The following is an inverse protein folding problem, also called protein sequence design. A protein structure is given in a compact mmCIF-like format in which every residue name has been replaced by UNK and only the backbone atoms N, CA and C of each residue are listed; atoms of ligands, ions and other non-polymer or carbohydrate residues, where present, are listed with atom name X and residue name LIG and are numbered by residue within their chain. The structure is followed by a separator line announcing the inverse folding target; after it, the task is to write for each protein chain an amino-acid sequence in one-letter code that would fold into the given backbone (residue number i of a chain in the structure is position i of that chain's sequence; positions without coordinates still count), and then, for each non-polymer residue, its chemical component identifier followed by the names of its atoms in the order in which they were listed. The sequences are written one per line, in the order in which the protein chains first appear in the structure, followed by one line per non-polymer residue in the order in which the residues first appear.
data_IF_145076455289
#
_entry.id   IF_145076455289
#
_cell.length_a   1.000
_cell.length_b   1.000
_cell.length_c   1.000
_cell.angle_alpha   90.00
_cell.angle_beta   90.00
_cell.angle_gamma   90.00
#
_symmetry.space_group_name_H-M   'P 1'
#
loop_
_entity.id
_entity.type
_entity.pdbx_description
1 polymer ?
#
# COMPACT_ATOMS: atom_id res chain seq x y z
N UNK A 1 -7.83 -8.21 9.28
CA UNK A 1 -7.81 -7.00 8.70
C UNK A 1 -6.76 -6.77 8.00
N UNK A 2 -7.13 -6.51 6.95
CA UNK A 2 -6.26 -5.45 5.28
C UNK A 2 -6.27 -4.36 5.17
N UNK A 3 -5.06 -3.35 5.47
CA UNK A 3 -5.39 -2.03 5.31
C UNK A 3 -3.76 -1.99 4.00
N UNK A 4 -4.74 -1.02 3.35
CA UNK A 4 -3.69 -0.48 2.03
C UNK A 4 -2.94 0.88 1.88
N UNK A 5 -2.29 0.91 2.53
CA UNK A 5 -1.11 2.58 2.72
C UNK A 5 -1.12 2.49 3.90
N UNK A 6 -0.71 3.68 4.73
CA UNK A 6 -0.64 4.14 5.66
C UNK A 6 -0.16 5.76 5.62
N UNK A 7 -1.12 6.38 4.59
CA UNK A 7 -1.14 8.41 5.38
C UNK A 7 -1.98 8.10 6.51
N UNK A 8 -2.41 9.57 6.22
CA UNK A 8 -2.77 10.17 7.43
C UNK A 8 -4.17 9.60 7.75
N UNK A 9 -5.15 9.00 7.19
CA UNK A 9 -6.24 7.90 7.61
C UNK A 9 -5.43 7.04 8.44
N UNK A 10 -4.67 6.41 8.36
CA UNK A 10 -4.19 5.52 8.90
C UNK A 10 -4.15 5.82 11.02
N UNK A 11 -4.15 7.00 11.07
CA UNK A 11 -4.53 7.32 12.66
C UNK A 11 -6.04 7.20 13.10
N UNK A 12 -7.00 7.92 12.47
CA UNK A 12 -8.40 7.51 12.63
C UNK A 12 -8.87 6.07 12.85
N UNK A 13 -8.49 5.53 11.39
CA UNK A 13 -8.62 4.02 11.68
C UNK A 13 -8.05 3.78 13.12
N UNK A 14 -6.84 3.53 13.05
CA UNK A 14 -6.19 2.62 14.25
C UNK A 14 -7.11 3.19 15.79
N UNK A 15 -7.32 4.59 16.05
CA UNK A 15 -8.61 4.48 16.92
C UNK A 15 -9.85 3.77 17.08
N UNK A 16 -10.83 3.80 15.53
CA UNK A 16 -11.61 3.01 15.48
C UNK A 16 -11.17 1.49 15.73
N UNK A 17 -10.21 0.85 15.64
CA UNK A 17 -10.18 -0.66 15.23
C UNK A 17 -9.64 -1.18 16.85
N UNK A 18 -9.61 0.12 17.73
CA UNK A 18 -9.27 -0.25 19.18
C UNK A 18 -10.95 -0.63 20.04
N UNK A 19 -11.75 0.21 19.51
CA UNK A 19 -13.15 -0.39 19.93
C UNK A 19 -13.58 -1.58 19.28
N UNK A 20 -13.05 -2.47 18.35
CA UNK A 20 -13.77 -3.92 18.14
C UNK A 20 -12.55 -4.68 18.78
N UNK A 21 -13.10 -5.36 19.54
CA UNK A 21 -11.91 -6.55 20.31
C UNK A 21 -11.72 -7.40 19.28
N UNK A 22 -12.70 -7.98 17.99
CA UNK A 22 -12.30 -9.16 17.58
C UNK A 22 -11.25 -8.72 16.62
N UNK A 23 -10.87 -7.70 16.45
CA UNK A 23 -9.48 -7.18 15.37
C UNK A 23 -8.32 -7.28 16.51
N UNK A 24 -7.42 -8.01 16.06
CA UNK A 24 -6.32 -8.64 16.95
C UNK A 24 -4.79 -8.45 16.02
N UNK A 25 -5.30 -8.61 14.67
CA UNK A 25 -4.65 -9.44 13.78
C UNK A 25 -4.47 -8.49 12.52
N UNK A 26 -3.08 -7.67 12.35
CA UNK A 26 -3.63 -6.63 10.94
C UNK A 26 -2.64 -6.70 9.87
N UNK A 27 -2.77 -6.29 8.81
CA UNK A 27 -1.48 -6.71 7.79
C UNK A 27 -2.13 -5.18 6.79
N UNK A 28 -1.09 -4.64 7.16
CA UNK A 28 -0.53 -3.21 6.61
C UNK A 28 0.03 -3.55 5.08
N UNK A 29 -0.20 -3.28 3.92
CA UNK A 29 0.56 -3.38 2.92
C UNK A 29 0.43 -1.80 2.01
N UNK A 30 1.91 -1.47 2.30
CA UNK A 30 2.58 -0.51 1.48
C UNK A 30 2.61 -0.90 -0.09
N UNK A 31 2.25 0.15 -1.03
CA UNK A 31 2.22 0.12 -2.18
C UNK A 31 3.47 0.83 -2.76
N UNK A 32 3.99 2.18 -2.07
CA UNK A 32 5.91 2.53 -2.42
C UNK A 32 5.77 3.81 -0.79
N UNK A 33 7.01 4.00 -0.58
CA UNK A 33 7.16 4.52 0.33
C UNK A 33 7.29 6.26 0.49
N UNK A 34 6.87 6.74 -0.42
CA UNK A 34 6.12 8.00 -0.46
C UNK A 34 5.77 8.20 0.60
N UNK A 35 6.26 9.69 1.46
CA UNK A 35 5.42 9.83 2.74
C UNK A 35 3.70 9.97 2.94
N UNK A 36 3.26 10.61 2.01
CA UNK A 36 1.72 10.47 1.56
C UNK A 36 1.37 8.96 1.95
N UNK A 37 2.20 8.14 2.06
CA UNK A 37 1.74 6.71 1.82
C UNK A 37 2.00 6.01 3.24
N UNK A 38 2.96 6.46 3.84
CA UNK A 38 3.81 5.74 5.36
C UNK A 38 3.59 7.17 6.20
N UNK A 39 3.00 8.27 6.46
CA UNK A 39 2.89 9.26 7.52
C UNK A 39 2.14 8.91 8.26
N UNK A 40 1.32 8.09 8.19
CA UNK A 40 0.30 7.76 9.37
C UNK A 40 1.09 6.52 10.27
N UNK A 41 2.12 5.49 9.67
CA UNK A 41 2.95 4.96 10.53
C UNK A 41 3.05 5.05 11.94
N UNK A 42 3.55 6.27 12.35
CA UNK A 42 4.04 6.63 13.74
C UNK A 42 2.78 6.53 14.33
N UNK A 43 1.58 7.14 13.89
CA UNK A 43 0.55 7.20 15.00
C UNK A 43 -0.68 6.35 14.90
N UNK A 44 -0.14 5.15 14.86
CA UNK A 44 -1.20 4.08 14.41
C UNK A 44 -1.08 3.26 15.82
N UNK A 45 -2.32 3.52 16.49
CA UNK A 45 -2.51 3.34 17.62
C UNK A 45 -2.46 1.74 18.23
N UNK A 46 -2.63 0.83 17.03
CA UNK A 46 -2.45 -0.52 17.33
C UNK A 46 -1.10 -1.16 18.07
N UNK A 47 0.02 -0.21 17.34
CA UNK A 47 1.17 -0.16 17.92
C UNK A 47 2.02 -0.08 19.33
N UNK A 48 1.17 0.33 19.75
CA UNK A 48 1.37 0.39 20.82
C UNK A 48 0.53 -0.46 22.32
N UNK A 49 -0.14 -0.96 21.69
CA UNK A 49 -1.12 -2.28 22.08
C UNK A 49 -0.21 -3.60 22.00
N UNK A 50 0.37 -4.18 23.07
CA UNK A 50 0.39 -5.19 23.15
C UNK A 50 -0.13 -6.30 22.47
N UNK A 51 -1.47 -6.72 22.91
CA UNK A 51 -2.48 -7.65 22.25
C UNK A 51 -3.08 -7.65 20.74
N UNK A 52 -1.78 -6.45 20.32
CA UNK A 52 -1.88 -6.58 18.34
C UNK A 52 -0.71 -7.57 18.25
N UNK A 53 -1.18 -7.80 16.75
CA UNK A 53 0.06 -8.25 15.94
C UNK A 53 -0.02 -7.75 14.22
N UNK A 54 0.68 -6.73 14.07
CA UNK A 54 0.71 -6.14 13.11
C UNK A 54 1.81 -6.47 12.21
N UNK A 55 1.61 -6.98 10.33
CA UNK A 55 2.67 -7.32 9.79
C UNK A 55 2.13 -6.09 8.82
N UNK A 56 3.75 -5.64 8.29
CA UNK A 56 3.90 -4.30 7.46
C UNK A 56 4.60 -4.29 6.40
N UNK A 57 3.97 -4.65 5.26
CA UNK A 57 4.38 -5.28 3.86
C UNK A 57 4.22 -4.16 2.82
N UNK A 58 5.90 -4.60 2.07
CA UNK A 58 6.52 -3.65 1.19
C UNK A 58 7.49 -4.41 -0.10
N UNK A 59 6.89 -4.07 -1.39
CA UNK A 59 7.63 -4.03 -2.43
C UNK A 59 9.02 -3.61 -2.82
N UNK A 60 10.15 -3.69 -3.88
CA UNK A 60 11.05 -3.77 -4.19
C UNK A 60 11.59 -2.57 -3.41
N UNK A 61 12.23 -2.57 -2.14
CA UNK A 61 13.14 -1.68 -1.24
C UNK A 61 14.63 -2.54 -1.31
N UNK A 62 14.56 -3.71 -1.64
CA UNK A 62 15.98 -4.45 -1.51
C UNK A 62 16.52 -4.38 -2.85
N UNK A 63 17.80 -4.12 -2.69
CA UNK A 63 18.85 -4.70 -1.74
C UNK A 63 19.61 -3.16 -0.71
N UNK A 64 18.40 -1.96 -1.22
CA UNK A 64 19.07 -0.66 -0.36
C UNK A 64 18.22 -0.38 0.78
N UNK A 65 17.16 -0.49 0.63
CA UNK A 65 16.56 -0.19 1.88
C UNK A 65 15.56 -1.59 2.27
N UNK A 66 14.62 -1.56 3.07
CA UNK A 66 13.78 -2.48 3.98
C UNK A 66 12.47 -1.75 4.16
N UNK A 67 11.13 -2.62 5.12
CA UNK A 67 10.43 -1.34 5.14
C UNK A 67 10.34 -1.55 6.83
N UNK A 68 11.64 -2.22 7.22
CA UNK A 68 11.91 -1.51 8.94
C UNK A 68 12.35 -0.60 8.69
N UNK A 69 13.61 -0.26 7.81
CA UNK A 69 14.37 0.89 8.01
C UNK A 69 13.39 2.10 7.37
N UNK A 70 12.75 2.05 6.50
CA UNK A 70 11.93 2.79 6.65
C UNK A 70 11.00 3.63 7.39
N UNK A 71 10.57 2.50 8.10
CA UNK A 71 9.65 2.76 9.63
C UNK A 71 10.97 3.44 10.74
N UNK A 72 11.91 2.69 10.77
CA UNK A 72 12.69 3.37 11.92
C UNK A 72 13.48 4.62 11.67
N UNK A 73 13.39 4.96 10.08
CA UNK A 73 13.77 6.61 9.75
C UNK A 73 12.33 7.34 10.01
N UNK A 74 11.14 7.20 9.42
CA UNK A 74 10.16 8.00 10.12
C UNK A 74 10.31 8.55 11.50
N UNK A 75 10.87 7.59 12.30
CA UNK A 75 10.35 7.52 14.04
C UNK A 75 12.15 8.10 14.89
N UNK A 76 12.62 8.68 13.29
CA UNK A 76 13.89 9.04 14.44
C UNK A 76 14.05 10.92 14.70
N UNK A 77 15.05 11.09 14.94
CA UNK A 77 15.50 12.93 15.66
C UNK A 77 15.97 13.04 13.63
N UNK A 78 15.38 14.35 13.28
CA UNK A 78 14.76 15.25 14.14
C UNK A 78 12.73 15.21 13.43
N UNK A 79 12.62 14.20 12.73
CA UNK A 79 11.34 14.04 12.25
C UNK A 79 10.71 13.99 13.70
N UNK A 80 10.95 13.23 14.69
CA UNK A 80 10.05 11.59 15.69
C UNK A 80 10.97 12.08 16.57
N UNK A 81 9.92 12.58 17.86
CA UNK A 81 10.75 12.05 18.84
C UNK A 81 10.90 11.19 19.58
N UNK A 82 10.40 10.24 19.16
CA UNK A 82 10.65 8.96 20.00
C UNK A 82 11.16 7.60 19.07
N UNK A 83 11.72 7.01 19.48
CA UNK A 83 12.39 6.14 18.63
C UNK A 83 11.13 4.51 18.51
N UNK A 84 11.20 3.93 17.42
CA UNK A 84 10.31 2.60 16.91
C UNK A 84 9.80 2.02 18.48
N UNK A 85 10.92 1.73 19.19
CA UNK A 85 10.96 0.64 20.08
C UNK A 85 10.06 0.96 21.32
N UNK A 86 9.17 2.28 21.10
CA UNK A 86 8.16 2.01 22.41
C UNK A 86 7.32 1.48 22.01
N UNK A 87 6.71 0.72 20.83
CA UNK A 87 5.94 -0.20 20.37
C UNK A 87 6.19 -1.24 20.82
N UNK A 88 4.57 -1.64 21.40
CA UNK A 88 4.46 -3.23 22.06
C UNK A 88 3.33 -3.87 21.54
N UNK A 89 3.15 -3.68 20.43
CA UNK A 89 2.68 -4.67 19.58
C UNK A 89 3.64 -5.67 19.01
N UNK A 90 3.13 -6.91 18.76
CA UNK A 90 3.91 -8.08 17.84
C UNK A 90 4.23 -7.53 16.42
N UNK A 91 5.34 -7.17 16.00
CA UNK A 91 5.27 -6.11 14.59
C UNK A 91 6.30 -6.86 14.23
N UNK A 92 5.60 -7.36 12.78
CA UNK A 92 6.59 -8.04 11.73
C UNK A 92 6.47 -7.37 10.40
N UNK A 93 7.76 -7.58 9.60
CA UNK A 93 8.39 -6.42 8.37
C UNK A 93 8.65 -7.75 7.36
N UNK A 94 7.90 -7.39 6.56
CA UNK A 94 8.20 -8.35 5.19
C UNK A 94 8.04 -8.19 3.93
N UNK A 95 9.40 -7.72 3.56
CA UNK A 95 9.71 -7.54 2.36
C UNK A 95 9.44 -8.23 0.78
N UNK A 96 9.35 -7.84 -0.14
CA UNK A 96 8.78 -8.46 -0.80
C UNK A 96 9.57 -8.12 -2.77
N UNK A 97 9.38 -8.75 -3.47
CA UNK A 97 9.41 -8.35 -4.94
C UNK A 97 8.37 -8.29 -5.72
N UNK A 98 7.93 -6.78 -6.30
CA UNK A 98 6.46 -7.07 -7.81
C UNK A 98 6.80 -7.89 -8.39
N UNK A 99 5.38 -8.58 -8.34
CA UNK A 99 5.27 -10.02 -9.62
C UNK A 99 5.34 -11.26 -8.57
N UNK A 100 5.20 -11.07 -7.08
CA UNK A 100 5.43 -12.09 -6.28
C UNK A 100 3.76 -12.39 -5.98
N UNK A 101 3.54 -13.15 -5.53
CA UNK A 101 2.02 -13.46 -4.31
C UNK A 101 2.15 -13.77 -3.29
N UNK A 102 1.56 -13.43 -2.70
CA UNK A 102 1.71 -13.08 -1.69
C UNK A 102 0.23 -13.78 -0.75
N UNK A 103 0.38 -14.06 0.45
CA UNK A 103 -0.31 -14.85 1.29
C UNK A 103 -0.34 -14.83 2.26
N UNK A 104 -1.07 -13.57 2.99
CA UNK A 104 -1.21 -13.40 4.55
C UNK A 104 -2.01 -13.83 5.18
N UNK A 105 -2.91 -14.53 4.93
CA UNK A 105 -3.69 -15.85 5.17
C UNK A 105 -4.13 -16.93 4.20
N UNK A 106 -4.39 -18.20 4.78
CA UNK A 106 -4.65 -18.82 4.07
C UNK A 106 -5.80 -19.16 2.95
N UNK A 107 -7.06 -18.81 2.76
CA UNK A 107 -7.88 -18.03 2.28
C UNK A 107 -7.37 -17.18 1.29
N UNK A 108 -6.89 -16.31 1.73
CA UNK A 108 -6.65 -14.86 1.06
C UNK A 108 -4.94 -14.91 0.17
N UNK A 109 -5.21 -14.36 -1.52
CA UNK A 109 -4.22 -14.27 -2.31
C UNK A 109 -4.12 -13.03 -2.60
N UNK A 110 -2.89 -12.65 -2.60
CA UNK A 110 -2.49 -10.86 -3.23
C UNK A 110 -1.53 -10.88 -4.14
N UNK A 111 -2.00 -11.02 -5.21
CA UNK A 111 -0.90 -10.98 -6.32
C UNK A 111 -0.94 -9.24 -6.58
N UNK A 112 0.77 -9.22 -6.98
CA UNK A 112 1.23 -7.76 -6.97
C UNK A 112 2.15 -7.60 -8.30
N UNK A 113 1.87 -6.14 -9.03
CA UNK A 113 3.04 -5.62 -9.96
C UNK A 113 3.58 -4.54 -9.76
N UNK A 114 4.59 -4.05 -10.49
CA UNK A 114 5.15 -2.84 -10.56
C UNK A 114 4.46 -2.31 -11.31
N UNK A 115 3.96 -1.00 -10.82
CA UNK A 115 2.64 -0.06 -11.81
C UNK A 115 3.94 1.46 -12.34
N UNK A 116 3.95 2.11 -13.30
CA UNK A 116 4.65 3.43 -13.46
C UNK A 116 4.76 4.48 -12.80
N UNK A 117 5.52 4.89 -11.86
CA UNK A 117 5.33 6.08 -10.99
C UNK A 117 6.94 5.79 -10.48
N UNK A 118 7.12 7.75 -10.32
CA UNK A 118 9.26 7.80 -9.59
C UNK A 118 9.10 6.39 -9.00
N UNK A 119 10.20 6.23 -8.56
CA UNK A 119 10.50 5.20 -7.64
C UNK A 119 10.11 3.86 -7.85
N UNK A 120 8.98 3.51 -8.64
CA UNK A 120 8.00 2.40 -8.64
C UNK A 120 6.81 2.18 -7.25
N UNK A 121 5.49 1.85 -7.81
CA UNK A 121 4.59 1.60 -6.97
C UNK A 121 3.88 0.33 -7.00
N UNK A 122 3.59 -0.42 -5.96
CA UNK A 122 2.89 -1.75 -6.20
C UNK A 122 1.73 -1.67 -6.38
N UNK A 123 1.19 -2.15 -8.07
CA UNK A 123 -0.34 -2.40 -7.89
C UNK A 123 -0.82 -3.84 -7.03
N UNK A 124 -2.21 -4.12 -6.41
CA UNK A 124 -2.25 -5.30 -5.97
C UNK A 124 -3.65 -5.66 -6.28
N UNK A 125 -4.19 -6.82 -6.59
CA UNK A 125 -5.16 -7.66 -6.91
C UNK A 125 -5.41 -8.67 -5.58
N UNK A 126 -6.58 -8.66 -4.90
CA UNK A 126 -6.93 -9.28 -3.73
C UNK A 126 -8.17 -10.34 -4.25
N UNK A 127 -7.49 -11.40 -3.97
CA UNK A 127 -8.87 -12.65 -4.43
C UNK A 127 -8.77 -13.23 -2.92
N UNK A 128 -10.21 -12.97 -2.52
CA UNK A 128 -11.16 -13.91 -1.51
C UNK A 128 -12.35 -13.72 -1.60
N UNK A 129 -12.97 -15.34 -1.41
CA UNK A 129 -14.65 -15.68 -1.04
C UNK A 129 -14.86 -15.93 -2.41
N UNK A 130 -14.35 -15.83 -3.52
CA UNK A 130 -14.71 -15.75 -5.42
C UNK A 130 -14.65 -14.39 -5.91
N UNK A 131 -14.12 -13.71 -4.97
CA UNK A 131 -14.45 -12.17 -5.27
C UNK A 131 -13.27 -11.68 -5.63
N UNK A 132 -13.21 -10.42 -6.16
CA UNK A 132 -11.56 -10.03 -6.75
C UNK A 132 -11.49 -8.63 -6.71
N UNK A 133 -10.81 -8.04 -5.71
CA UNK A 133 -10.30 -6.55 -5.61
C UNK A 133 -9.09 -5.88 -5.96
N UNK A 134 -8.96 -4.64 -7.06
CA UNK A 134 -7.79 -4.21 -7.60
C UNK A 134 -7.30 -2.91 -7.25
N UNK A 135 -6.63 -2.79 -6.73
CA UNK A 135 -5.70 -1.72 -5.79
C UNK A 135 -4.58 -0.50 -7.16
N UNK A 136 -4.68 0.26 -7.97
CA UNK A 136 -3.77 0.49 -9.03
C UNK A 136 -3.80 2.16 -8.38
N UNK A 137 -3.30 2.33 -7.48
CA UNK A 137 -3.00 3.85 -7.25
C UNK A 137 -1.59 4.24 -7.87
N UNK A 138 -1.73 5.20 -8.27
CA UNK A 138 -0.19 6.29 -8.23
C UNK A 138 0.78 5.45 -9.56
N UNK A 139 -0.57 5.71 -10.32
CA UNK A 139 0.30 4.95 -11.92
C UNK A 139 0.03 5.91 -13.19
N UNK A 140 1.21 6.19 -14.06
CA UNK A 140 1.13 7.20 -14.67
C UNK A 140 0.61 6.66 -16.08
N UNK A 141 0.33 5.11 -16.50
CA UNK A 141 -0.35 3.98 -16.95
C UNK A 141 -0.35 5.11 -18.61
N UNK A 142 1.11 4.29 -19.12
CA UNK A 142 1.59 4.43 -20.62
C UNK A 142 1.33 3.35 -21.35
N UNK A 143 1.24 3.26 -22.64
CA UNK A 143 1.26 1.92 -23.15
C UNK A 143 3.04 0.99 -23.02
N UNK A 144 2.90 0.42 -22.45
CA UNK A 144 3.98 -0.27 -22.52
C UNK A 144 3.53 -2.08 -21.67
N UNK A 145 5.12 -3.09 -21.32
CA UNK A 145 5.06 -4.12 -20.72
C UNK A 145 4.32 -4.12 -19.62
N UNK A 146 4.38 -2.40 -18.48
CA UNK A 146 3.74 -2.16 -17.09
C UNK A 146 2.40 -1.94 -17.10
N UNK A 147 1.88 -1.64 -18.51
CA UNK A 147 0.43 -1.58 -18.63
C UNK A 147 -0.08 -2.72 -18.51
N UNK A 148 0.25 -3.98 -19.53
CA UNK A 148 0.07 -5.28 -19.36
C UNK A 148 -0.22 -6.06 -18.08
N UNK A 149 0.25 -5.79 -17.03
CA UNK A 149 0.58 -5.90 -15.78
C UNK A 149 -0.37 -5.81 -15.06
N UNK A 150 -0.70 -3.69 -15.02
CA UNK A 150 -1.50 -3.69 -14.54
C UNK A 150 -3.06 -3.95 -14.99
N UNK A 151 -3.13 -4.47 -16.35
CA UNK A 151 -4.73 -5.13 -16.82
C UNK A 151 -4.97 -6.34 -15.89
N UNK A 152 -3.95 -7.34 -16.07
CA UNK A 152 -3.88 -7.99 -15.48
C UNK A 152 -4.33 -8.04 -14.00
N UNK A 153 -3.85 -6.97 -13.37
CA UNK A 153 -4.38 -7.12 -12.09
C UNK A 153 -5.77 -6.90 -11.78
N UNK A 154 -6.47 -5.91 -12.96
CA UNK A 154 -7.67 -5.57 -12.85
C UNK A 154 -8.50 -6.56 -13.48
N UNK A 155 -8.31 -7.80 -14.70
CA UNK A 155 -8.98 -8.41 -15.04
C UNK A 155 -10.12 -8.83 -14.02
N UNK A 156 -11.28 -8.87 -14.59
CA UNK A 156 -12.53 -9.42 -14.14
C UNK A 156 -12.43 -9.05 -12.81
N UNK A 157 -12.15 -8.07 -11.67
CA UNK A 157 -12.07 -7.64 -11.15
C UNK A 157 -13.68 -7.28 -10.44
N UNK A 158 -14.35 -7.45 -9.40
CA UNK A 158 -15.64 -7.14 -9.17
C UNK A 158 -15.72 -5.49 -8.59
N UNK A 159 -14.42 -5.04 -8.18
CA UNK A 159 -13.85 -3.62 -7.40
C UNK A 159 -12.85 -3.83 -8.03
N UNK A 160 -12.74 -2.22 -8.45
CA UNK A 160 -10.91 -1.70 -8.93
C UNK A 160 -11.17 -0.09 -8.21
N UNK A 161 -10.11 0.06 -7.89
CA UNK A 161 -9.63 1.42 -7.45
C UNK A 161 -8.27 1.81 -8.45
N UNK A 162 -8.35 3.04 -9.19
CA UNK A 162 -7.81 3.31 -9.81
C UNK A 162 -6.99 5.24 -10.03
N UNK A 163 -6.04 5.21 -10.29
CA UNK A 163 -5.37 6.99 -9.99
C UNK A 163 -6.22 7.46 -10.82
N UNK A 164 -6.92 9.05 -10.16
CA UNK A 164 -7.45 9.56 -10.97
C UNK A 164 -7.18 11.48 -10.53
N UNK A 165 -5.89 11.49 -9.90
CA UNK A 165 -5.43 12.72 -9.54
C UNK A 165 -5.75 13.21 -10.71
N UNK A 166 -5.48 13.62 -11.86
CA UNK A 166 -5.51 14.73 -12.96
C UNK A 166 -6.69 14.75 -13.85
N UNK A 167 -7.19 15.33 -14.58
CA UNK A 167 -7.99 15.61 -15.70
C UNK A 167 -7.50 15.30 -17.10
N UNK A 168 -8.01 14.91 -18.20
CA UNK A 168 -7.50 15.05 -19.42
C UNK A 168 -6.87 16.63 -20.04
N UNK A 169 -6.97 17.55 -19.23
CA UNK A 169 -6.53 18.98 -19.75
C UNK A 169 -5.66 18.62 -18.91
N UNK A 170 -5.14 18.55 -18.05
CA UNK A 170 -3.56 18.58 -17.21
C UNK A 170 -2.85 17.58 -17.39
N UNK A 171 -3.26 16.32 -17.85
CA UNK A 171 -1.79 14.99 -17.94
C UNK A 171 -0.69 15.86 -18.50
N UNK A 172 -1.27 16.20 -19.87
CA UNK A 172 0.01 16.64 -20.45
C UNK A 172 0.99 17.36 -20.22
N UNK A 173 0.63 18.20 -19.21
CA UNK A 173 1.82 19.30 -18.47
C UNK A 173 2.13 18.63 -16.94
N UNK A 174 2.18 17.57 -17.23
CA UNK A 174 2.34 16.17 -15.88
C UNK A 174 2.92 15.30 -16.08
N UNK A 175 3.15 14.86 -17.29
CA UNK A 175 4.10 13.61 -17.72
C UNK A 175 5.26 13.41 -16.83
N UNK A 176 5.33 12.62 -16.58
CA UNK A 176 6.52 12.18 -15.18
C UNK A 176 6.40 12.13 -14.22
N UNK A 177 5.56 12.62 -13.23
CA UNK A 177 4.58 12.80 -12.49
C UNK A 177 4.24 11.79 -11.62
N UNK A 178 4.24 10.67 -12.67
CA UNK A 178 3.62 9.29 -12.10
C UNK A 178 1.94 8.84 -11.66
N UNK A 179 1.24 9.47 -12.42
CA UNK A 179 -0.51 9.79 -11.91
C UNK A 179 -1.41 9.62 -12.98
N UNK A 180 -2.51 9.58 -13.04
CA UNK A 180 -2.95 9.34 -14.14
C UNK A 180 -4.75 9.96 -13.77
N UNK A 181 -5.27 9.61 -15.09
CA UNK A 181 -6.74 10.42 -15.04
C UNK A 181 -7.81 9.20 -14.65
N UNK A 182 -8.94 9.47 -14.67
CA UNK A 182 -10.49 8.98 -14.04
C UNK A 182 -10.46 8.39 -15.90
N UNK A 183 -10.51 8.90 -16.86
CA UNK A 183 -10.89 8.38 -18.43
C UNK A 183 -9.84 7.56 -18.80
N UNK A 184 -8.92 7.68 -18.50
CA UNK A 184 -7.82 6.35 -18.15
C UNK A 184 -8.17 4.87 -17.33
N UNK A 185 -8.74 5.17 -15.95
CA UNK A 185 -9.18 3.83 -15.38
C UNK A 185 -10.79 3.65 -16.04
N UNK A 186 -11.70 4.30 -16.74
CA UNK A 186 -12.61 3.75 -17.25
C UNK A 186 -12.29 3.30 -18.67
N UNK A 187 -11.16 3.35 -19.01
CA UNK A 187 -10.73 2.57 -20.57
C UNK A 187 -10.07 1.31 -20.30
N UNK A 188 -10.15 0.99 -18.78
CA UNK A 188 -9.25 -0.10 -18.28
C UNK A 188 -10.54 -0.74 -18.13
N UNK A 189 -11.76 -0.02 -17.60
CA UNK A 189 -12.67 -1.35 -16.83
C UNK A 189 -13.58 -2.04 -18.62
#
# INVERSE_FOLDING_TARGET
MLIFDAGTGLRSLGIELLKDPSIRDVDIFITHCHLDHVSGLPFFTPFFRKDFRVRVWAGNLKPSNSIERVMRSLMSSPWFPVPMDIFKAKIEFQDFKSGDALRPHDDITLRTALLDHPDGTNGYRLEYGGRVFALLCDTEGFPGKRDSEMVELARHADLALYDSTFTESEIASKAGWGHSTWMRGVRLA
#
